data_IF_087764949756
#
_entry.id   IF_087764949756
#
_cell.length_a   1.000
_cell.length_b   1.000
_cell.length_c   1.000
_cell.angle_alpha   90.00
_cell.angle_beta   90.00
_cell.angle_gamma   90.00
#
_symmetry.space_group_name_H-M   'P 1'
#
loop_
_entity.id
_entity.type
_entity.pdbx_description
1 polymer ?
#
# COMPACT_ATOMS: atom_id res chain seq x y z
N UNK A 1 50.25 35.23 33.82
CA UNK A 1 49.83 34.34 32.36
C UNK A 1 48.55 33.74 33.04
N UNK A 2 47.59 33.61 32.37
CA UNK A 2 47.32 33.36 30.95
C UNK A 2 47.48 32.45 30.67
N UNK A 3 47.12 30.97 30.39
CA UNK A 3 46.73 30.27 29.96
C UNK A 3 45.55 29.57 30.38
N UNK A 4 44.06 29.41 29.39
CA UNK A 4 43.71 29.66 28.32
C UNK A 4 42.80 28.24 28.45
N UNK A 5 41.82 27.48 28.32
CA UNK A 5 40.64 27.29 26.89
C UNK A 5 41.90 25.88 26.28
N UNK A 6 41.15 24.88 26.25
CA UNK A 6 40.76 23.23 25.71
C UNK A 6 39.33 22.52 26.11
N UNK A 7 38.25 23.18 26.06
CA UNK A 7 36.75 22.70 26.05
C UNK A 7 36.72 22.33 24.64
N UNK A 8 36.98 21.14 23.85
CA UNK A 8 36.19 20.91 22.71
C UNK A 8 35.06 20.39 22.35
N UNK A 9 34.05 21.25 22.47
CA UNK A 9 32.81 20.96 22.21
C UNK A 9 32.36 20.97 20.82
N UNK A 10 32.83 19.36 20.36
CA UNK A 10 32.65 18.62 19.23
C UNK A 10 31.00 19.63 18.64
N UNK A 11 30.60 20.02 18.15
CA UNK A 11 29.26 20.24 17.75
C UNK A 11 29.54 19.24 16.76
N UNK A 12 28.46 19.07 16.73
CA UNK A 12 27.72 17.28 15.39
C UNK A 12 26.84 18.52 14.79
N UNK A 13 27.62 18.79 13.91
CA UNK A 13 26.75 19.33 12.51
C UNK A 13 25.15 18.55 12.23
N UNK A 14 23.88 19.07 12.09
CA UNK A 14 23.02 18.47 11.95
C UNK A 14 22.98 18.68 10.56
N UNK A 15 23.38 18.18 9.90
CA UNK A 15 23.08 18.06 8.32
C UNK A 15 21.65 17.56 8.08
N UNK A 16 21.11 19.02 7.37
CA UNK A 16 19.94 18.86 6.55
C UNK A 16 19.65 18.25 5.32
N UNK A 17 19.57 16.97 5.33
CA UNK A 17 19.94 16.42 3.88
C UNK A 17 18.11 16.31 3.28
N UNK A 18 17.29 17.17 3.18
CA UNK A 18 16.50 17.98 2.59
C UNK A 18 15.82 17.20 1.05
N UNK A 19 15.92 15.95 1.32
CA UNK A 19 15.59 14.64 0.69
C UNK A 19 14.17 13.81 1.02
N UNK A 20 12.84 15.00 1.13
CA UNK A 20 11.85 14.57 1.25
C UNK A 20 11.49 13.89 -0.27
N UNK A 21 11.70 12.48 -0.21
CA UNK A 21 11.46 11.85 -1.09
C UNK A 21 9.83 11.62 -0.20
N UNK A 22 9.01 11.49 -1.20
CA UNK A 22 7.39 11.16 -0.75
C UNK A 22 7.60 9.25 -0.55
N UNK A 23 7.25 9.00 1.16
CA UNK A 23 7.13 8.25 1.55
C UNK A 23 5.90 7.71 1.39
N UNK A 24 6.32 6.38 -0.07
CA UNK A 24 4.54 5.68 -0.39
C UNK A 24 4.71 5.14 1.33
N UNK A 25 3.03 5.10 0.66
CA UNK A 25 2.03 4.09 2.02
C UNK A 25 2.82 2.63 1.53
N UNK A 26 2.90 2.09 3.34
CA UNK A 26 2.62 0.40 3.07
C UNK A 26 1.44 0.06 2.75
N UNK A 27 1.58 -1.26 1.84
CA UNK A 27 0.83 -2.21 1.60
C UNK A 27 0.02 -3.19 2.89
N UNK A 28 0.27 -2.17 3.83
CA UNK A 28 -0.07 -3.43 5.35
C UNK A 28 -0.82 -4.14 5.58
N UNK A 29 -0.93 -5.61 5.99
CA UNK A 29 -1.86 -5.98 6.28
C UNK A 29 -1.64 -6.15 8.09
N UNK A 30 -2.95 -6.60 8.63
CA UNK A 30 -2.76 -6.85 10.03
C UNK A 30 -2.74 -8.06 10.55
N UNK A 31 -1.26 -8.40 11.54
CA UNK A 31 -1.17 -9.90 12.13
C UNK A 31 -1.90 -9.98 13.60
N UNK A 32 -2.94 -10.88 13.69
CA UNK A 32 -3.30 -11.07 14.84
C UNK A 32 -2.66 -12.50 16.21
N UNK A 33 -2.98 -12.56 17.32
CA UNK A 33 -2.15 -13.28 17.97
C UNK A 33 -2.48 -14.94 17.67
N UNK A 34 -3.67 -15.48 17.20
CA UNK A 34 -4.13 -16.25 16.37
C UNK A 34 -3.12 -16.41 15.45
N UNK A 35 -2.71 -16.25 14.94
CA UNK A 35 -1.95 -16.32 13.27
C UNK A 35 -2.93 -15.74 12.47
N UNK A 36 -4.22 -15.28 12.27
CA UNK A 36 -5.03 -14.21 11.53
C UNK A 36 -4.18 -13.29 10.79
N UNK A 37 -4.49 -13.19 9.34
CA UNK A 37 -3.54 -12.00 8.96
C UNK A 37 -5.30 -11.30 8.47
N UNK A 38 -5.41 -9.92 8.19
CA UNK A 38 -6.07 -9.06 7.92
C UNK A 38 -6.00 -7.83 6.84
N UNK A 39 -6.58 -7.80 5.66
CA UNK A 39 -6.48 -6.57 4.81
C UNK A 39 -7.46 -6.04 4.70
N UNK A 40 -7.89 -4.58 5.20
CA UNK A 40 -7.15 -3.53 5.33
C UNK A 40 -7.32 -3.90 6.90
N UNK A 41 -6.18 -3.31 7.96
CA UNK A 41 -6.18 -3.43 9.20
C UNK A 41 -7.39 -3.40 10.26
N UNK A 42 -7.58 -4.43 11.07
CA UNK A 42 -8.74 -3.93 12.03
C UNK A 42 -8.07 -3.75 13.02
N UNK A 43 -8.57 -3.09 14.33
CA UNK A 43 -8.36 -2.70 15.36
C UNK A 43 -8.76 -3.65 16.43
N UNK A 44 -9.38 -5.10 15.71
CA UNK A 44 -10.02 -6.21 16.72
C UNK A 44 -10.08 -7.37 15.75
N UNK A 45 -9.36 -8.33 15.37
CA UNK A 45 -9.12 -9.02 14.53
C UNK A 45 -10.49 -10.46 14.62
N UNK A 46 -10.41 -11.31 13.86
CA UNK A 46 -11.16 -12.81 13.98
C UNK A 46 -11.24 -13.20 15.25
N UNK A 47 -10.07 -13.35 16.00
CA UNK A 47 -10.06 -13.88 17.37
C UNK A 47 -10.47 -12.66 18.84
N UNK A 48 -11.08 -11.52 18.29
CA UNK A 48 -11.78 -10.78 19.36
C UNK A 48 -10.61 -9.88 20.08
N UNK A 49 -9.15 -10.23 19.70
CA UNK A 49 -7.85 -9.88 20.07
C UNK A 49 -7.28 -8.10 18.87
N UNK A 50 -6.74 -7.29 19.79
CA UNK A 50 -5.86 -6.31 19.12
C UNK A 50 -4.87 -6.90 18.36
N UNK A 51 -4.57 -6.28 16.88
CA UNK A 51 -2.93 -7.08 16.29
C UNK A 51 -2.03 -6.57 16.89
N UNK A 52 -1.14 -7.87 16.86
CA UNK A 52 0.62 -7.70 17.63
C UNK A 52 1.80 -7.44 16.52
N UNK A 53 1.23 -7.69 14.92
CA UNK A 53 2.35 -6.94 14.41
C UNK A 53 1.62 -6.78 13.27
N UNK A 54 2.75 -6.22 12.22
CA UNK A 54 1.82 -5.95 10.53
C UNK A 54 3.16 -6.34 9.92
N UNK A 55 2.24 -6.90 8.27
CA UNK A 55 3.27 -7.65 6.92
C UNK A 55 3.04 -6.24 5.67
N UNK A 56 4.18 -6.33 4.88
CA UNK A 56 3.93 -4.83 3.64
C UNK A 56 4.07 -6.22 2.81
N UNK A 57 2.31 -5.83 2.02
CA UNK A 57 2.22 -7.25 1.02
C UNK A 57 2.53 -6.68 -0.04
N UNK A 58 3.69 -5.32 -0.44
CA UNK A 58 4.34 -4.96 -1.50
C UNK A 58 5.54 -5.74 -2.25
N UNK A 59 5.82 -6.51 -0.81
CA UNK A 59 7.12 -7.76 -1.33
C UNK A 59 6.76 -8.89 -1.54
N UNK A 60 5.28 -9.14 -2.41
CA UNK A 60 4.60 -10.37 -1.97
C UNK A 60 4.04 -10.69 -3.49
N UNK A 61 3.89 -11.44 -4.15
CA UNK A 61 3.28 -11.73 -5.57
C UNK A 61 1.82 -11.96 -4.82
N UNK A 62 0.45 -12.21 -5.39
CA UNK A 62 -0.40 -12.62 -5.36
C UNK A 62 -1.49 -13.69 -6.41
N UNK A 63 -2.41 -14.35 -6.06
CA UNK A 63 -3.30 -14.98 -6.88
C UNK A 63 -4.56 -14.02 -7.41
N UNK A 64 -4.90 -14.05 -8.59
CA UNK A 64 -6.24 -13.60 -9.07
C UNK A 64 -7.25 -14.74 -8.60
N UNK A 65 -8.38 -14.41 -7.81
CA UNK A 65 -8.82 -14.98 -7.23
C UNK A 65 -10.66 -14.96 -8.18
N UNK A 66 -11.11 -13.38 -8.47
CA UNK A 66 -11.61 -13.34 -9.59
C UNK A 66 -11.52 -11.63 -10.03
N UNK A 67 -12.40 -11.32 -10.45
CA UNK A 67 -12.00 -10.04 -11.50
C UNK A 67 -13.33 -9.79 -12.15
N UNK A 68 -13.89 -8.29 -12.38
CA UNK A 68 -14.36 -7.70 -13.31
C UNK A 68 -13.77 -6.60 -13.86
N UNK A 69 -14.37 -6.50 -15.01
CA UNK A 69 -14.00 -4.79 -15.66
C UNK A 69 -15.41 -4.32 -15.54
N UNK A 70 -15.18 -2.70 -15.08
CA UNK A 70 -16.25 -1.57 -15.14
C UNK A 70 -16.00 -1.07 -16.44
N UNK A 71 -16.98 -0.61 -17.59
CA UNK A 71 -17.11 0.09 -18.89
C UNK A 71 -17.95 1.00 -18.63
N UNK A 72 -18.39 1.50 -17.46
CA UNK A 72 -19.31 2.94 -16.90
C UNK A 72 -18.93 3.09 -15.54
N UNK A 73 -17.41 4.17 -15.81
CA UNK A 73 -17.18 4.22 -14.40
C UNK A 73 -17.30 5.47 -13.54
N UNK A 74 -17.62 5.69 -12.30
CA UNK A 74 -17.70 7.04 -11.92
C UNK A 74 -16.71 8.30 -12.15
N UNK A 75 -16.86 9.57 -12.30
CA UNK A 75 -16.19 10.62 -12.33
C UNK A 75 -14.67 10.33 -11.82
N UNK A 76 -13.66 10.98 -12.47
CA UNK A 76 -12.40 10.53 -11.92
C UNK A 76 -11.67 8.78 -12.34
N UNK A 77 -12.65 8.03 -12.28
CA UNK A 77 -12.14 6.76 -12.43
C UNK A 77 -11.78 6.46 -13.83
N UNK A 78 -10.66 5.96 -14.26
CA UNK A 78 -9.97 5.29 -15.20
C UNK A 78 -11.50 4.96 -16.02
N UNK A 79 -11.85 4.91 -16.91
CA UNK A 79 -12.90 3.72 -17.93
C UNK A 79 -11.68 3.19 -19.43
N UNK A 80 -11.91 2.06 -19.40
CA UNK A 80 -12.59 0.79 -18.35
C UNK A 80 -11.39 0.59 -17.43
N UNK A 81 -11.98 0.34 -16.73
CA UNK A 81 -11.31 0.15 -15.20
C UNK A 81 -11.44 -1.86 -14.82
N UNK A 82 -10.64 -2.16 -14.71
CA UNK A 82 -10.17 -3.37 -14.35
C UNK A 82 -10.01 -3.96 -12.74
N UNK A 83 -10.96 -4.50 -11.81
CA UNK A 83 -10.76 -4.53 -10.80
C UNK A 83 -10.63 -6.11 -10.56
N UNK A 84 -9.61 -6.35 -9.34
CA UNK A 84 -9.03 -7.81 -9.35
C UNK A 84 -9.36 -8.03 -7.77
N UNK A 85 -9.89 -9.48 -7.29
CA UNK A 85 -9.56 -9.55 -6.20
C UNK A 85 -8.53 -10.94 -5.96
N UNK A 86 -7.62 -10.35 -5.16
CA UNK A 86 -6.22 -11.23 -5.24
C UNK A 86 -5.84 -12.20 -3.65
N UNK A 87 -5.33 -12.91 -3.74
CA UNK A 87 -4.88 -13.79 -2.37
C UNK A 87 -3.57 -14.00 -2.58
N UNK A 88 -2.96 -12.96 -1.31
CA UNK A 88 -1.59 -13.44 -0.88
C UNK A 88 -1.31 -14.80 -0.16
N UNK A 89 -0.47 -15.55 -0.34
CA UNK A 89 -0.17 -16.59 0.57
C UNK A 89 1.24 -15.77 1.83
N UNK A 90 0.82 -15.22 3.08
CA UNK A 90 1.99 -14.92 3.83
C UNK A 90 2.34 -16.20 4.92
N UNK A 91 3.58 -16.64 4.63
CA UNK A 91 3.91 -18.24 5.33
C UNK A 91 3.02 -19.11 5.61
N UNK A 92 1.93 -19.17 4.67
CA UNK A 92 1.02 -20.33 4.38
C UNK A 92 -0.25 -19.55 4.91
N UNK A 93 -0.39 -18.13 5.48
CA UNK A 93 -1.59 -17.64 6.30
C UNK A 93 -2.67 -16.90 4.74
N UNK A 94 -3.44 -17.07 4.45
CA UNK A 94 -3.87 -16.33 3.28
C UNK A 94 -4.63 -14.65 3.52
N UNK A 95 -4.08 -13.96 2.80
CA UNK A 95 -4.82 -12.82 2.95
C UNK A 95 -5.28 -11.84 1.77
N UNK A 96 -6.37 -11.45 1.26
CA UNK A 96 -7.00 -10.91 0.69
C UNK A 96 -6.76 -9.68 0.46
N UNK A 97 -7.28 -9.19 -0.96
CA UNK A 97 -7.23 -7.50 -1.17
C UNK A 97 -7.53 -7.30 -2.93
N UNK A 98 -8.51 -6.05 -2.77
CA UNK A 98 -9.33 -6.05 -4.23
C UNK A 98 -8.52 -4.53 -4.44
N UNK A 99 -8.15 -4.56 -5.54
CA UNK A 99 -7.62 -3.06 -6.56
C UNK A 99 -7.31 -3.04 -7.91
N UNK A 100 -7.23 -2.15 -8.38
CA UNK A 100 -7.56 -2.14 -9.78
C UNK A 100 -6.10 -2.86 -10.54
N UNK A 101 -6.09 -3.62 -11.56
CA UNK A 101 -5.13 -3.97 -12.30
C UNK A 101 -4.49 -2.73 -13.46
N UNK A 102 -3.55 -2.81 -13.62
CA UNK A 102 -2.95 -1.54 -14.49
C UNK A 102 -3.28 -1.79 -15.78
N UNK A 103 -3.42 -0.64 -16.73
CA UNK A 103 -4.52 -0.06 -17.78
C UNK A 103 -3.80 -0.89 -19.25
N UNK A 104 -2.74 -1.64 -18.67
CA UNK A 104 -2.00 -2.02 -20.38
C UNK A 104 -2.53 -3.57 -20.14
N UNK A 105 -3.40 -4.78 -18.77
CA UNK A 105 -3.02 -5.69 -18.47
C UNK A 105 -4.12 -6.31 -18.67
N UNK A 106 -4.29 -7.54 -18.86
CA UNK A 106 -5.28 -8.41 -18.98
C UNK A 106 -5.20 -9.34 -17.62
N UNK A 107 -6.32 -10.10 -16.89
CA UNK A 107 -6.08 -10.83 -16.15
C UNK A 107 -6.92 -11.68 -16.12
N UNK A 108 -6.76 -12.95 -15.56
CA UNK A 108 -7.51 -14.49 -15.55
C UNK A 108 -7.77 -14.61 -14.53
N UNK A 109 -8.30 -15.61 -13.92
CA UNK A 109 -8.21 -16.28 -12.44
C UNK A 109 -7.33 -17.47 -12.54
N UNK A 110 -6.27 -17.26 -11.20
CA UNK A 110 -5.10 -18.49 -11.27
C UNK A 110 -3.98 -17.52 -11.87
N UNK A 111 -4.17 -16.23 -12.36
CA UNK A 111 -3.08 -15.12 -12.88
C UNK A 111 -2.29 -14.86 -11.43
N UNK A 112 -0.90 -14.62 -11.62
CA UNK A 112 0.16 -14.55 -10.32
C UNK A 112 0.08 -12.98 -10.78
N UNK A 113 0.11 -12.03 -9.77
CA UNK A 113 0.06 -10.57 -9.62
C UNK A 113 1.01 -10.23 -8.69
N UNK A 114 1.44 -8.79 -9.19
CA UNK A 114 2.53 -7.83 -7.72
C UNK A 114 1.80 -6.60 -7.68
N UNK A 115 1.81 -6.61 -5.84
CA UNK A 115 1.52 -4.96 -5.90
C UNK A 115 2.36 -3.17 -6.63
N UNK A 116 1.88 -2.89 -7.38
CA UNK A 116 2.47 -1.74 -7.99
C UNK A 116 1.94 -0.43 -7.64
N UNK A 117 3.06 0.56 -6.84
CA UNK A 117 2.33 1.77 -6.39
C UNK A 117 2.18 2.90 -6.92
N UNK A 118 0.76 3.22 -7.16
CA UNK A 118 0.68 4.59 -8.19
C UNK A 118 0.17 6.00 -7.52
N UNK A 119 0.25 6.89 -7.59
CA UNK A 119 0.54 8.19 -6.95
C UNK A 119 -1.25 8.50 -6.91
N UNK A 120 -1.58 8.30 -8.54
CA UNK A 120 -3.13 8.73 -8.18
C UNK A 120 -4.04 7.05 -8.68
N UNK A 121 -5.19 6.68 -7.67
CA UNK A 121 -5.96 5.74 -8.51
C UNK A 121 -6.99 6.37 -9.09
N UNK A 122 -7.45 8.05 -8.73
CA UNK A 122 -8.45 8.04 -9.56
C UNK A 122 -8.17 9.64 -9.27
N UNK A 123 -8.39 10.65 -10.17
CA UNK A 123 -8.50 11.76 -10.38
C UNK A 123 -9.13 12.79 -9.30
N UNK A 124 -8.61 13.53 -8.63
CA UNK A 124 -9.42 14.40 -6.73
C UNK A 124 -9.95 15.38 -7.65
N UNK A 125 -10.17 16.04 -8.47
CA UNK A 125 -11.07 17.50 -9.35
C UNK A 125 -11.79 16.60 -9.70
N UNK A 126 -11.90 15.74 -10.57
CA UNK A 126 -12.94 14.92 -11.03
C UNK A 126 -14.65 14.56 -10.46
N UNK A 127 -14.11 14.15 -9.02
CA UNK A 127 -14.65 13.51 -7.71
C UNK A 127 -15.78 14.66 -7.32
N UNK A 128 -16.97 13.56 -6.54
CA UNK A 128 -17.75 14.70 -5.58
C UNK A 128 -17.35 14.90 -4.21
N UNK A 129 -16.03 13.79 -4.13
CA UNK A 129 -15.22 14.43 -2.65
C UNK A 129 -14.11 15.56 -2.08
N UNK A 130 -14.13 16.00 -1.46
CA UNK A 130 -13.20 17.32 -1.41
C UNK A 130 -12.07 16.67 -1.42
N UNK A 131 -11.22 17.49 -2.30
CA UNK A 131 -9.40 17.10 -2.41
C UNK A 131 -8.62 17.07 -1.11
N UNK A 132 -8.56 17.45 -0.12
CA UNK A 132 -7.86 17.14 1.04
C UNK A 132 -8.60 16.39 1.94
N UNK A 133 -9.59 15.85 1.66
CA UNK A 133 -10.27 14.92 2.71
C UNK A 133 -9.49 13.53 2.49
N UNK A 134 -8.35 12.76 2.00
CA UNK A 134 -8.05 11.87 2.00
C UNK A 134 -6.49 11.75 0.69
N UNK A 135 -6.41 10.74 0.73
CA UNK A 135 -4.88 10.38 -0.11
C UNK A 135 -5.89 10.07 -1.24
N UNK A 136 -4.69 9.42 -2.47
CA UNK A 136 -5.62 9.46 -3.61
C UNK A 136 -4.80 8.22 -4.19
N UNK A 137 -3.46 8.06 -3.80
CA UNK A 137 -2.22 7.23 -3.87
C UNK A 137 -3.01 6.03 -3.48
N UNK A 138 -1.94 4.83 -3.97
CA UNK A 138 -2.65 3.18 -3.89
C UNK A 138 -1.53 1.91 -4.24
N UNK A 139 -2.18 0.83 -4.34
CA UNK A 139 -1.66 -0.13 -5.22
C UNK A 139 -2.86 -0.71 -5.75
N UNK A 140 -1.87 -0.91 -7.43
CA UNK A 140 -2.73 -1.79 -8.35
C UNK A 140 -2.06 -2.80 -8.37
N UNK A 141 -2.63 -3.94 -9.26
CA UNK A 141 -1.61 -5.10 -9.42
C UNK A 141 -1.47 -5.20 -10.82
N UNK A 142 -0.39 -5.50 -11.05
CA UNK A 142 0.17 -6.09 -12.33
C UNK A 142 0.73 -7.54 -12.68
N UNK A 143 0.15 -7.78 -13.83
CA UNK A 143 0.71 -9.41 -14.05
C UNK A 143 2.21 -9.63 -13.75
N UNK A 144 2.41 -10.79 -13.64
CA UNK A 144 4.33 -10.64 -13.29
C UNK A 144 4.65 -12.07 -14.47
N UNK A 145 3.89 -12.01 -15.75
CA UNK A 145 4.25 -12.70 -16.77
C UNK A 145 4.02 -12.43 -18.18
#
# INVERSE_FOLDING_TARGET
>A
MREKDGNGTGEVQKGEDGSKGELKPTFEAACYPDGSLTYPPHPVGPGGEAPVDTVDLSGYTAEVVTWTTSTATPPGVREPNTLAIVEFDVDGEPVRAIGQVTDEDEVAIGDEVEPVYAEELRDPDAGIREPASQSWDGYRFRPVE
#
